data_IF_429970920724
#
_entry.id   IF_429970920724
#
_cell.length_a   1.000
_cell.length_b   1.000
_cell.length_c   1.000
_cell.angle_alpha   90.00
_cell.angle_beta   90.00
_cell.angle_gamma   90.00
#
_symmetry.space_group_name_H-M   'P 1'
#
loop_
_entity.id
_entity.type
_entity.pdbx_description
1 polymer ?
#
# COMPACT_ATOMS: atom_id res chain seq x y z
N UNK A 1 1.03 3.02 21.21
CA UNK A 1 2.13 2.38 19.83
C UNK A 1 2.21 0.67 20.17
N UNK A 2 1.44 0.03 19.29
CA UNK A 2 1.59 -1.59 19.26
C UNK A 2 2.48 -2.25 18.42
N UNK A 3 3.12 -3.13 18.53
CA UNK A 3 4.38 -3.90 17.47
C UNK A 3 3.54 -5.10 17.21
N UNK A 4 3.97 -5.23 15.64
CA UNK A 4 4.05 -6.43 15.19
C UNK A 4 5.12 -6.85 14.52
N UNK A 5 5.49 -8.23 15.13
CA UNK A 5 6.64 -8.87 14.93
C UNK A 5 6.82 -9.72 13.72
N UNK A 6 7.68 -9.69 13.03
CA UNK A 6 7.42 -10.92 11.66
C UNK A 6 8.75 -11.60 12.00
N UNK A 7 8.94 -13.21 12.31
CA UNK A 7 10.23 -13.88 11.54
C UNK A 7 10.11 -14.58 10.42
N UNK A 8 11.40 -13.58 9.66
CA UNK A 8 11.77 -14.24 8.22
C UNK A 8 13.12 -14.98 8.66
N UNK A 9 13.01 -15.85 7.34
CA UNK A 9 14.00 -16.53 6.79
C UNK A 9 15.59 -15.53 7.01
N UNK A 10 16.86 -15.47 7.23
CA UNK A 10 18.05 -14.96 6.89
C UNK A 10 18.10 -14.93 5.13
N UNK A 11 18.13 -15.65 4.39
CA UNK A 11 18.31 -15.64 3.28
C UNK A 11 17.34 -14.77 2.47
N UNK A 12 16.22 -14.64 3.51
CA UNK A 12 15.68 -13.14 2.48
C UNK A 12 16.01 -12.09 2.81
N UNK A 13 17.15 -11.48 3.78
CA UNK A 13 17.88 -10.29 3.95
C UNK A 13 18.70 -10.62 3.34
N UNK A 14 19.55 -11.60 2.93
CA UNK A 14 20.68 -11.73 2.09
C UNK A 14 20.31 -11.42 0.19
N UNK A 15 19.23 -12.47 0.15
CA UNK A 15 18.57 -12.15 -1.06
C UNK A 15 18.29 -10.79 -1.65
N UNK A 16 17.46 -9.80 -0.51
CA UNK A 16 17.36 -9.37 -1.15
C UNK A 16 18.50 -7.81 -0.82
N UNK A 17 19.21 -7.71 0.28
CA UNK A 17 19.96 -6.87 0.49
C UNK A 17 19.45 -5.84 1.43
N UNK A 18 18.99 -5.97 2.33
CA UNK A 18 18.14 -4.92 3.25
C UNK A 18 18.25 -5.53 4.39
N UNK A 19 18.38 -4.20 5.06
CA UNK A 19 18.78 -4.12 6.23
C UNK A 19 16.71 -4.81 7.18
N UNK A 20 16.93 -5.05 8.35
CA UNK A 20 15.50 -5.55 9.11
C UNK A 20 14.97 -4.19 9.11
N UNK A 21 15.29 -2.94 9.40
CA UNK A 21 14.67 -1.74 9.17
C UNK A 21 14.39 -1.13 8.01
N UNK A 22 14.72 -1.30 7.39
CA UNK A 22 14.42 -1.18 5.83
C UNK A 22 13.38 -2.43 5.20
N UNK A 23 13.61 -3.96 5.29
CA UNK A 23 12.88 -4.77 4.98
C UNK A 23 11.00 -5.10 5.70
N UNK A 24 11.19 -4.03 6.99
CA UNK A 24 10.14 -3.92 7.79
C UNK A 24 9.22 -2.80 7.09
N UNK A 25 10.18 -1.93 7.02
CA UNK A 25 9.46 -0.36 5.97
C UNK A 25 9.01 -0.84 4.78
N UNK A 26 9.70 -1.61 3.86
CA UNK A 26 8.82 -2.10 2.65
C UNK A 26 7.94 -2.87 2.53
N UNK A 27 7.71 -3.85 3.50
CA UNK A 27 6.34 -5.26 3.59
C UNK A 27 5.38 -4.12 4.50
N UNK A 28 5.80 -3.34 5.10
CA UNK A 28 4.43 -2.59 5.75
C UNK A 28 3.87 -1.74 4.65
N UNK A 29 4.78 -1.18 3.73
CA UNK A 29 4.08 0.16 2.51
C UNK A 29 3.29 -1.24 1.88
N UNK A 30 3.66 -2.20 1.51
CA UNK A 30 3.35 -3.05 0.08
C UNK A 30 2.25 -3.23 1.06
N UNK A 31 1.80 -3.66 2.35
CA UNK A 31 0.54 -4.33 3.32
C UNK A 31 -0.19 -3.08 3.13
N UNK A 32 -0.11 -1.73 3.36
CA UNK A 32 -0.94 -0.50 3.15
C UNK A 32 -1.49 -0.02 1.95
N UNK A 33 -0.51 -0.39 0.75
CA UNK A 33 -1.31 -0.42 -0.62
C UNK A 33 -2.27 -1.32 -0.56
N UNK A 34 -1.63 -2.67 -0.54
CA UNK A 34 -2.62 -3.85 -0.66
C UNK A 34 -4.03 -3.43 -0.09
N UNK A 35 -3.88 -3.24 1.30
CA UNK A 35 -5.07 -2.83 1.93
C UNK A 35 -5.81 -1.94 1.38
N UNK A 36 -5.08 -0.69 0.73
CA UNK A 36 -6.02 0.24 0.04
C UNK A 36 -6.90 -0.12 -1.13
N UNK A 37 -6.02 -0.54 -2.19
CA UNK A 37 -6.33 -1.63 -2.82
C UNK A 37 -7.96 -2.30 -3.01
N UNK A 38 -7.36 -2.95 -1.86
CA UNK A 38 -8.76 -3.80 -1.45
C UNK A 38 -10.08 -3.27 -0.69
N UNK A 39 -9.83 -1.76 -0.74
CA UNK A 39 -11.18 -1.38 -0.05
C UNK A 39 -11.03 -0.91 1.45
N UNK A 40 -10.58 -1.71 2.10
CA UNK A 40 -9.79 -1.91 3.81
C UNK A 40 -9.90 -0.48 4.62
N UNK A 41 -8.87 0.22 3.98
CA UNK A 41 -8.67 1.05 4.35
C UNK A 41 -8.44 2.44 3.35
N UNK A 42 -9.25 3.97 4.10
CA UNK A 42 -9.35 4.72 2.63
C UNK A 42 -7.76 5.44 2.88
N UNK A 43 -7.81 6.55 1.54
CA UNK A 43 -6.29 7.15 1.29
C UNK A 43 -5.77 7.61 1.83
N UNK A 44 -6.62 8.74 3.17
CA UNK A 44 -6.50 9.32 4.02
C UNK A 44 -5.69 9.18 4.99
N UNK A 45 -6.60 7.43 5.33
CA UNK A 45 -5.64 6.42 6.61
C UNK A 45 -4.71 5.99 6.11
N UNK A 46 -4.50 5.20 4.89
CA UNK A 46 -3.10 4.71 3.83
C UNK A 46 -2.11 6.09 4.00
N UNK A 47 -2.45 6.91 3.92
CA UNK A 47 -1.21 7.86 4.16
C UNK A 47 -1.02 8.07 5.93
N UNK A 48 -1.32 8.49 6.57
CA UNK A 48 -1.39 8.51 8.45
C UNK A 48 -0.76 7.58 8.51
N UNK A 49 -0.88 6.29 8.36
CA UNK A 49 -0.17 4.69 8.65
C UNK A 49 1.19 4.53 8.39
N UNK A 50 1.32 5.35 6.97
CA UNK A 50 2.78 5.48 6.57
C UNK A 50 3.72 6.78 6.94
N UNK A 51 2.80 7.59 7.82
CA UNK A 51 3.42 8.92 8.43
C UNK A 51 3.84 9.52 7.24
N UNK A 52 3.11 9.39 5.86
CA UNK A 52 3.23 10.48 5.01
C UNK A 52 2.15 11.57 4.45
N UNK A 53 2.07 12.72 3.54
CA UNK A 53 1.08 13.32 3.04
C UNK A 53 0.34 12.81 1.68
N UNK A 54 -1.01 12.89 1.73
CA UNK A 54 -1.40 12.42 0.60
C UNK A 54 -0.92 12.49 -0.51
N UNK A 55 0.17 13.08 -0.98
CA UNK A 55 0.59 13.81 -2.00
C UNK A 55 1.25 12.26 -2.28
N UNK A 56 2.47 12.60 -1.16
CA UNK A 56 3.80 11.39 -1.23
C UNK A 56 2.75 9.34 -1.68
N UNK A 57 1.61 9.85 -0.61
CA UNK A 57 1.09 8.33 -0.89
C UNK A 57 0.41 7.95 -2.23
N UNK A 58 0.13 8.83 -2.98
CA UNK A 58 -0.30 9.15 -4.42
C UNK A 58 1.03 8.57 -5.56
N UNK A 59 2.24 8.89 -5.08
CA UNK A 59 3.71 8.83 -5.27
C UNK A 59 3.87 7.21 -5.32
N UNK A 60 3.38 6.93 -4.29
CA UNK A 60 3.47 5.28 -3.29
C UNK A 60 2.63 4.31 -4.40
N UNK A 61 1.32 4.52 -4.67
CA UNK A 61 -0.01 3.96 -5.15
C UNK A 61 0.71 4.21 -7.07
N UNK A 62 1.31 5.20 -7.12
CA UNK A 62 2.24 4.87 -8.62
C UNK A 62 3.44 3.80 -8.79
N UNK A 63 4.48 4.00 -8.02
CA UNK A 63 5.26 2.82 -8.10
C UNK A 63 4.74 1.56 -7.98
N UNK A 64 3.70 1.12 -7.08
CA UNK A 64 2.81 0.20 -6.73
C UNK A 64 1.93 -0.41 -8.02
N UNK A 65 1.86 0.99 -9.12
CA UNK A 65 0.71 0.85 -10.21
C UNK A 65 -0.62 -0.04 -9.69
N UNK A 66 -1.03 0.82 -8.37
CA UNK A 66 -2.34 0.60 -8.05
C UNK A 66 -3.27 2.23 -8.40
N UNK A 67 -4.16 1.65 -8.80
CA UNK A 67 -5.50 3.26 -9.26
C UNK A 67 -5.51 3.88 -8.02
N UNK A 68 -5.32 5.50 -7.72
CA UNK A 68 -5.83 5.92 -6.55
C UNK A 68 -7.36 6.32 -6.64
N UNK A 69 -7.72 5.72 -7.52
CA UNK A 69 -9.07 5.49 -7.77
C UNK A 69 -9.80 4.24 -6.95
N UNK A 70 -10.38 4.00 -6.02
CA UNK A 70 -11.17 2.68 -5.37
C UNK A 70 -12.55 2.70 -6.35
N UNK A 71 -12.38 2.61 -7.64
CA UNK A 71 -14.03 2.11 -8.17
C UNK A 71 -13.87 0.28 -8.87
N UNK A 72 -14.76 -0.41 -8.52
CA UNK A 72 -14.81 -1.02 -9.21
C UNK A 72 -15.29 -0.99 -11.20
N UNK A 73 -14.45 -2.28 -11.52
CA UNK A 73 -15.47 -2.14 -12.82
C UNK A 73 -16.56 -1.77 -13.20
N UNK A 74 -17.74 -2.85 -12.59
CA UNK A 74 -18.88 -2.64 -12.61
C UNK A 74 -19.92 -1.07 -12.19
N UNK A 75 -19.19 -0.70 -11.08
CA UNK A 75 -19.43 1.18 -11.09
C UNK A 75 -18.76 2.07 -12.07
N UNK A 76 -17.65 1.88 -12.83
CA UNK A 76 -17.34 2.58 -13.75
C UNK A 76 -18.23 2.49 -14.84
N UNK A 77 -18.31 1.27 -15.24
CA UNK A 77 -19.32 0.67 -16.13
C UNK A 77 -20.61 1.00 -15.98
N UNK A 78 -21.56 1.24 -14.83
CA UNK A 78 -22.58 1.89 -14.41
C UNK A 78 -22.07 3.61 -14.95
N UNK A 79 -21.38 4.17 -14.40
CA UNK A 79 -20.91 5.36 -14.44
C UNK A 79 -21.17 6.11 -16.15
N UNK A 80 -20.22 5.25 -16.75
CA UNK A 80 -20.16 5.66 -18.20
C UNK A 80 -21.44 5.20 -19.03
N UNK A 81 -22.62 4.62 -18.66
CA UNK A 81 -23.97 3.94 -19.23
C UNK A 81 -24.89 5.19 -19.15
N UNK A 82 -24.53 5.95 -18.13
CA UNK A 82 -25.19 7.49 -17.63
C UNK A 82 -24.94 8.50 -18.95
N UNK A 83 -24.20 8.65 -20.32
CA UNK A 83 -23.82 9.00 -21.15
C UNK A 83 -25.01 9.21 -22.54
#
# INVERSE_FOLDING_TARGET
>A
MNTVSIDLPETVFAALGKTPKDLGREILIAAVVKWFELGKISQGKAAEILELSRAEFLEVLSLYRVSAWQYTKEELDEELSFE
#
